data_IF_774404187301
#
_entry.id   IF_774404187301
#
_cell.length_a   1.000
_cell.length_b   1.000
_cell.length_c   1.000
_cell.angle_alpha   90.00
_cell.angle_beta   90.00
_cell.angle_gamma   90.00
#
_symmetry.space_group_name_H-M   'P 1'
#
loop_
_entity.id
_entity.type
_entity.pdbx_description
1 polymer ?
#
# COMPACT_ATOMS: atom_id res chain seq x y z
N UNK A 1 12.22 10.13 19.41
CA UNK A 1 10.88 9.50 18.88
C UNK A 1 10.16 10.53 19.07
N UNK A 2 8.81 10.77 17.82
CA UNK A 2 8.04 11.65 17.62
C UNK A 2 6.80 11.00 18.53
N UNK A 3 6.56 11.32 19.56
CA UNK A 3 5.03 10.98 20.65
C UNK A 3 4.01 11.63 20.09
N UNK A 4 3.38 10.15 19.23
CA UNK A 4 2.22 11.02 18.71
C UNK A 4 1.05 10.96 19.52
N UNK A 5 0.02 11.95 19.32
CA UNK A 5 -0.69 12.10 19.87
C UNK A 5 -1.99 10.68 19.82
N UNK A 6 -2.76 10.74 21.38
CA UNK A 6 -3.58 9.26 21.23
C UNK A 6 -4.24 9.21 19.29
N UNK A 7 -4.57 10.17 19.04
CA UNK A 7 -5.57 10.17 17.79
C UNK A 7 -4.33 9.51 16.36
N UNK A 8 -3.59 10.25 17.20
CA UNK A 8 -2.39 9.55 15.75
C UNK A 8 -2.01 8.50 16.20
N UNK A 9 -1.44 7.60 17.40
CA UNK A 9 -1.27 6.37 17.45
C UNK A 9 -2.40 5.37 17.07
N UNK A 10 -3.97 5.79 17.10
CA UNK A 10 -4.70 4.76 16.67
C UNK A 10 -4.85 5.07 15.21
N UNK A 11 -4.37 6.13 14.68
CA UNK A 11 -4.38 6.24 12.95
C UNK A 11 -3.31 5.42 12.21
N UNK A 12 -2.00 5.53 13.15
CA UNK A 12 -0.93 4.94 12.28
C UNK A 12 -1.31 3.12 12.72
N UNK A 13 -1.72 2.76 13.89
CA UNK A 13 -2.02 1.45 14.25
C UNK A 13 -2.80 0.70 12.90
N UNK A 14 -4.10 1.45 12.34
CA UNK A 14 -5.45 1.73 11.81
C UNK A 14 -4.29 1.13 10.22
N UNK A 15 -3.92 2.28 10.32
CA UNK A 15 -2.89 2.08 8.65
C UNK A 15 -2.04 0.98 8.39
N UNK A 16 -1.48 0.57 9.74
CA UNK A 16 -0.78 -0.25 9.54
C UNK A 16 -1.21 -2.02 9.47
N UNK A 17 -2.09 -1.81 10.37
CA UNK A 17 -3.54 -3.45 10.07
C UNK A 17 -3.78 -3.47 8.52
N UNK A 18 -3.94 -1.96 7.81
CA UNK A 18 -4.65 -2.27 6.33
C UNK A 18 -3.66 -2.80 5.89
N UNK A 19 -1.96 -2.33 5.36
CA UNK A 19 -1.28 -2.34 4.98
C UNK A 19 -0.69 -4.37 4.94
N UNK A 20 -0.48 -4.51 6.42
CA UNK A 20 -0.56 -5.98 6.64
C UNK A 20 -1.52 -6.86 6.11
N UNK A 21 -2.80 -6.44 6.01
CA UNK A 21 -3.67 -7.30 5.44
C UNK A 21 -3.49 -7.20 4.35
N UNK A 22 -3.43 -6.30 3.44
CA UNK A 22 -3.27 -6.13 1.86
C UNK A 22 -2.31 -6.80 1.51
N UNK A 23 -1.02 -6.39 2.03
CA UNK A 23 0.28 -7.47 1.78
C UNK A 23 -0.15 -8.80 1.78
N UNK A 24 -0.54 -9.63 2.93
CA UNK A 24 -0.76 -10.64 3.30
C UNK A 24 -1.74 -11.52 1.89
N UNK A 25 -2.70 -10.60 1.70
CA UNK A 25 -3.74 -11.05 0.93
C UNK A 25 -3.23 -10.94 -0.76
N UNK A 26 -1.73 -10.04 -1.20
CA UNK A 26 -1.50 -10.21 -2.32
C UNK A 26 -0.28 -11.34 -2.10
N UNK A 27 0.08 -11.41 -1.21
CA UNK A 27 1.03 -12.78 -0.92
C UNK A 27 0.06 -14.15 -1.01
N UNK A 28 -0.84 -14.18 -0.80
CA UNK A 28 -2.16 -15.16 -1.01
C UNK A 28 -2.34 -15.69 -2.24
N UNK A 29 -2.68 -14.31 -2.58
CA UNK A 29 -2.96 -14.87 -4.34
C UNK A 29 -1.95 -15.04 -5.35
N UNK A 30 -0.90 -14.57 -5.02
CA UNK A 30 0.63 -15.31 -5.43
C UNK A 30 0.74 -16.45 -5.23
N UNK A 31 0.68 -16.77 -4.06
CA UNK A 31 1.08 -18.46 -3.86
C UNK A 31 -0.04 -19.20 -4.27
N UNK A 32 -1.02 -18.96 -4.95
CA UNK A 32 -1.94 -19.60 -4.95
C UNK A 32 -2.27 -19.53 -6.51
N UNK A 33 -1.27 -18.79 -7.62
CA UNK A 33 -1.27 -18.66 -8.65
C UNK A 33 -2.34 -17.77 -9.38
N UNK A 34 -3.12 -16.90 -8.59
CA UNK A 34 -3.98 -15.79 -9.28
C UNK A 34 -3.99 -14.87 -9.94
N UNK A 35 -2.04 -14.65 -8.56
CA UNK A 35 -1.20 -12.94 -9.12
C UNK A 35 0.26 -14.25 -9.82
N UNK A 36 0.54 -12.76 -11.07
CA UNK A 36 1.94 -13.29 -10.75
C UNK A 36 2.55 -12.69 -10.06
N UNK A 37 3.86 -12.93 -9.89
CA UNK A 37 4.56 -12.32 -8.79
C UNK A 37 4.79 -10.48 -9.18
N UNK A 38 4.87 -9.88 -7.90
CA UNK A 38 4.92 -8.49 -8.51
C UNK A 38 3.67 -7.87 -9.11
N UNK A 39 2.66 -8.38 -10.09
CA UNK A 39 1.53 -7.92 -10.95
C UNK A 39 0.80 -6.75 -10.45
N UNK A 40 0.56 -7.25 -8.78
CA UNK A 40 -0.11 -5.65 -8.21
C UNK A 40 0.73 -4.50 -8.36
N UNK A 41 1.67 -4.63 -8.01
CA UNK A 41 2.72 -3.50 -7.65
C UNK A 41 2.50 -2.99 -8.95
N UNK A 42 2.78 -3.65 -10.51
CA UNK A 42 2.51 -3.10 -11.74
C UNK A 42 1.20 -2.20 -11.72
N UNK A 43 0.44 -3.13 -11.39
CA UNK A 43 -0.96 -2.55 -11.36
C UNK A 43 -1.19 -1.32 -11.14
N UNK A 44 -1.13 -1.08 -9.73
CA UNK A 44 -0.50 -0.05 -8.57
C UNK A 44 -0.04 1.44 -9.52
N UNK A 45 1.40 0.85 -9.65
CA UNK A 45 1.85 1.88 -11.03
C UNK A 45 1.16 2.47 -11.81
N UNK A 46 0.41 1.52 -12.35
CA UNK A 46 -0.66 2.15 -13.67
C UNK A 46 -1.30 2.88 -13.28
N UNK A 47 -2.34 2.55 -12.31
CA UNK A 47 -2.94 3.13 -11.59
C UNK A 47 -2.51 4.64 -11.42
N UNK A 48 -1.29 4.49 -10.42
CA UNK A 48 -0.70 6.34 -10.18
C UNK A 48 -0.42 7.35 -10.97
N UNK A 49 -0.03 6.67 -11.90
CA UNK A 49 0.28 7.39 -13.66
C UNK A 49 -1.72 8.06 -13.95
N UNK A 50 -2.08 6.91 -13.80
CA UNK A 50 -3.70 7.29 -14.92
C UNK A 50 -4.21 8.29 -13.85
N UNK A 51 -4.74 8.45 -12.26
CA UNK A 51 -4.46 9.28 -11.65
C UNK A 51 -3.85 9.99 -11.33
N UNK A 52 -2.64 10.30 -11.82
CA UNK A 52 -1.97 11.32 -11.15
C UNK A 52 -2.43 12.84 -11.26
N UNK A 53 -3.06 13.17 -11.99
CA UNK A 53 -3.64 14.54 -11.87
C UNK A 53 -4.98 14.63 -10.77
N UNK A 54 -5.25 13.92 -10.61
CA UNK A 54 -6.39 13.48 -9.20
C UNK A 54 -6.32 13.39 -7.89
N UNK A 55 -5.14 12.75 -7.77
CA UNK A 55 -4.69 11.89 -6.75
C UNK A 55 -3.76 13.71 -5.63
N UNK A 56 -3.75 13.73 -4.37
CA UNK A 56 -2.96 14.46 -3.77
C UNK A 56 -1.92 13.97 -3.55
N UNK A 57 -0.63 14.72 -3.69
CA UNK A 57 0.78 14.21 -2.92
C UNK A 57 0.74 13.45 -2.04
N UNK A 58 0.39 13.16 -1.11
CA UNK A 58 -0.09 12.76 0.04
C UNK A 58 -0.59 11.46 -0.59
N UNK A 59 -1.74 11.02 -0.90
CA UNK A 59 -2.38 9.94 -1.61
C UNK A 59 -1.15 9.44 -2.62
N UNK A 60 -0.40 10.11 -3.58
CA UNK A 60 0.62 9.07 -4.27
C UNK A 60 2.06 8.80 -3.45
N UNK A 61 2.56 9.82 -2.13
CA UNK A 61 3.06 9.28 -1.55
C UNK A 61 2.98 7.79 -1.12
N UNK A 62 1.75 7.79 -0.29
CA UNK A 62 1.14 6.44 0.27
C UNK A 62 0.83 5.18 -0.72
N UNK A 63 0.43 5.46 -2.01
CA UNK A 63 0.67 4.71 -2.96
C UNK A 63 1.93 4.18 -3.35
N UNK A 64 2.75 4.90 -3.23
CA UNK A 64 4.45 4.49 -3.84
C UNK A 64 4.96 3.67 -2.59
N UNK A 65 4.52 4.19 -1.01
CA UNK A 65 4.86 3.21 0.06
C UNK A 65 4.50 1.70 -0.34
N UNK A 66 3.23 1.45 -0.40
CA UNK A 66 2.05 0.32 -0.62
C UNK A 66 2.67 -0.49 -1.86
N UNK A 67 3.40 -0.02 -2.65
CA UNK A 67 3.95 -0.64 -3.93
C UNK A 67 5.02 -1.23 -3.87
N UNK A 68 6.14 -0.76 -3.04
CA UNK A 68 7.00 -0.96 -2.18
C UNK A 68 7.02 -2.05 -1.82
N UNK A 69 6.28 -1.55 -0.41
CA UNK A 69 5.94 -3.16 0.64
C UNK A 69 5.76 -4.11 -0.30
N UNK A 70 4.92 -4.14 -1.69
CA UNK A 70 4.58 -5.30 -2.23
C UNK A 70 5.69 -5.71 -3.10
N UNK A 71 6.51 -5.27 -3.53
CA UNK A 71 7.79 -5.84 -4.00
C UNK A 71 8.97 -6.37 -3.59
N UNK A 72 8.77 -5.98 -2.22
CA UNK A 72 9.82 -6.82 -0.97
C UNK A 72 9.40 -8.28 -0.68
#
# INVERSE_FOLDING_TARGET
MANLSHDGEVLDAHMTAHLVALLALVRCLEENGSLRPGQYADALHMAMESGRRDLSDMTLAMLHGIREATLA
#
